data_IF_473656338787
#
_entry.id   IF_473656338787
#
_cell.length_a   1.000
_cell.length_b   1.000
_cell.length_c   1.000
_cell.angle_alpha   90.00
_cell.angle_beta   90.00
_cell.angle_gamma   90.00
#
_symmetry.space_group_name_H-M   'P 1'
#
loop_
_entity.id
_entity.type
_entity.pdbx_description
1 polymer ?
#
# COMPACT_ATOMS: atom_id res chain seq x y z
N UNK A 1 -1.12 14.28 7.57
CA UNK A 1 -2.08 13.73 7.55
C UNK A 1 -1.80 11.62 7.49
N UNK A 2 -2.80 10.90 8.54
CA UNK A 2 -2.57 10.09 8.57
C UNK A 2 -3.81 9.34 8.96
N UNK A 3 -4.80 9.64 9.09
CA UNK A 3 -6.20 9.58 9.80
C UNK A 3 -6.38 8.00 9.70
N UNK A 4 -6.30 7.58 8.69
CA UNK A 4 -6.70 6.43 8.04
C UNK A 4 -5.94 5.10 8.56
N UNK A 5 -4.95 5.13 9.52
CA UNK A 5 -4.20 3.88 10.02
C UNK A 5 -4.33 3.59 11.19
N UNK A 6 -5.74 2.54 11.46
CA UNK A 6 -6.24 2.15 12.20
C UNK A 6 -5.90 0.29 13.20
N UNK A 7 -6.22 -0.16 14.08
CA UNK A 7 -6.49 -1.40 14.26
C UNK A 7 -7.80 -1.83 13.99
N UNK A 8 -8.25 -2.91 13.52
CA UNK A 8 -9.53 -3.04 13.30
C UNK A 8 -10.44 -3.08 14.86
N UNK A 9 -9.84 -3.48 15.67
CA UNK A 9 -10.65 -3.00 17.09
C UNK A 9 -11.09 -1.00 17.30
N UNK A 10 -10.16 -0.38 16.71
CA UNK A 10 -10.33 0.63 16.86
C UNK A 10 -11.43 1.42 16.45
N UNK A 11 -11.57 0.57 14.72
CA UNK A 11 -12.36 0.92 13.97
C UNK A 11 -13.77 0.66 14.49
N UNK A 12 -14.08 -0.81 15.10
CA UNK A 12 -15.27 -1.29 15.70
C UNK A 12 -15.84 -0.43 17.22
N UNK A 13 -14.99 0.22 17.27
CA UNK A 13 -15.21 1.36 18.56
C UNK A 13 -15.37 2.68 18.03
N UNK A 14 -15.31 3.10 16.68
CA UNK A 14 -15.97 4.18 16.17
C UNK A 14 -17.31 4.75 15.73
N UNK A 15 -17.01 5.54 16.20
CA UNK A 15 -18.71 6.11 16.27
C UNK A 15 -19.02 6.39 14.58
N UNK A 16 -19.82 6.64 13.74
CA UNK A 16 -20.10 7.24 12.39
C UNK A 16 -19.43 8.10 12.17
N UNK A 17 -19.57 9.17 12.66
CA UNK A 17 -19.02 10.27 12.08
C UNK A 17 -17.69 10.64 12.74
N UNK A 18 -17.29 10.09 12.94
CA UNK A 18 -15.47 9.75 13.84
C UNK A 18 -15.10 8.71 12.65
N UNK A 19 -15.51 7.58 12.00
CA UNK A 19 -15.45 6.92 10.99
C UNK A 19 -15.44 8.00 9.62
N UNK A 20 -16.18 9.02 9.54
CA UNK A 20 -16.21 9.58 8.16
C UNK A 20 -14.99 10.49 8.04
N UNK A 21 -14.43 10.82 9.28
CA UNK A 21 -13.29 11.54 9.56
C UNK A 21 -11.94 10.80 9.30
N UNK A 22 -11.96 9.68 10.13
CA UNK A 22 -10.73 8.97 10.40
C UNK A 22 -10.34 7.46 9.26
N UNK A 23 -11.34 8.04 8.03
CA UNK A 23 -11.42 7.04 6.86
C UNK A 23 -11.26 7.54 5.95
N UNK A 24 -10.39 7.10 4.28
CA UNK A 24 -10.47 7.03 3.43
C UNK A 24 -11.13 6.69 2.40
N UNK A 25 -11.92 7.78 0.73
CA UNK A 25 -12.17 7.06 -0.45
C UNK A 25 -11.18 6.30 -0.58
N UNK A 26 -11.28 5.33 -1.54
CA UNK A 26 -10.61 4.91 -2.59
C UNK A 26 -11.11 4.98 -4.62
N UNK A 27 -10.64 5.44 -5.16
CA UNK A 27 -10.75 5.61 -6.42
C UNK A 27 -10.30 4.36 -7.03
N UNK A 28 -10.77 3.86 -7.92
CA UNK A 28 -10.33 2.54 -8.75
C UNK A 28 -9.63 3.24 -10.06
N UNK A 29 -8.63 2.72 -10.34
CA UNK A 29 -8.17 2.94 -11.60
C UNK A 29 -8.68 2.68 -12.82
N UNK A 30 -8.79 4.17 -13.59
CA UNK A 30 -9.71 3.79 -15.27
C UNK A 30 -9.69 2.29 -15.80
N UNK A 31 -8.57 1.56 -15.59
CA UNK A 31 -8.89 0.17 -16.34
C UNK A 31 -8.54 -1.02 -15.65
N UNK A 32 -9.26 -0.94 -14.10
CA UNK A 32 -9.74 -1.49 -12.89
C UNK A 32 -8.40 -2.14 -12.15
N UNK A 33 -7.34 -1.81 -12.66
CA UNK A 33 -6.16 -2.68 -12.26
C UNK A 33 -5.83 -2.40 -10.85
N UNK A 34 -6.15 -1.30 -10.38
CA UNK A 34 -6.24 -1.15 -8.56
C UNK A 34 -6.24 -0.20 -8.12
N UNK A 35 -6.91 0.06 -6.61
CA UNK A 35 -7.39 1.20 -6.07
C UNK A 35 -6.41 2.33 -5.58
N UNK A 36 -6.61 2.64 -5.44
CA UNK A 36 -5.45 4.21 -5.51
C UNK A 36 -6.28 5.60 -4.65
N UNK A 37 -5.86 6.33 -3.42
CA UNK A 37 -5.97 7.54 -3.48
C UNK A 37 -4.81 8.42 -3.42
N UNK A 38 -4.87 9.98 -2.86
CA UNK A 38 -4.17 11.16 -2.55
C UNK A 38 -4.45 11.41 -1.19
N UNK A 39 -3.39 11.83 -0.65
CA UNK A 39 -3.02 12.03 1.21
C UNK A 39 -1.98 12.85 1.39
N UNK A 40 -2.34 13.89 2.04
CA UNK A 40 -0.82 14.83 2.29
C UNK A 40 0.20 14.35 3.18
N UNK A 41 0.88 13.68 3.24
CA UNK A 41 2.24 13.19 4.25
C UNK A 41 2.33 13.83 5.26
N UNK A 42 2.47 13.35 6.76
CA UNK A 42 2.62 14.14 7.79
C UNK A 42 3.73 15.27 7.92
N UNK A 43 4.97 14.43 7.11
CA UNK A 43 6.68 15.34 7.08
C UNK A 43 6.79 16.32 5.65
N UNK A 44 5.92 16.12 4.84
CA UNK A 44 6.20 16.88 3.51
C UNK A 44 4.62 17.13 3.28
N UNK A 45 4.64 19.02 3.46
CA UNK A 45 3.35 19.42 3.03
C UNK A 45 2.94 19.03 1.44
N UNK A 46 3.14 17.97 0.78
CA UNK A 46 2.79 17.94 -0.52
C UNK A 46 1.72 16.77 -0.89
N UNK A 47 1.09 16.44 -2.26
CA UNK A 47 0.10 15.12 -2.02
C UNK A 47 1.48 13.60 -2.23
N UNK A 48 0.75 12.67 -1.60
CA UNK A 48 1.15 11.13 -2.11
C UNK A 48 -0.07 10.37 -2.71
N UNK A 49 0.90 9.95 -3.73
CA UNK A 49 -0.05 8.80 -4.28
C UNK A 49 -0.16 7.28 -3.60
N UNK A 50 -1.42 7.06 -3.10
CA UNK A 50 -1.31 5.40 -2.54
C UNK A 50 -2.08 4.49 -3.52
N UNK A 51 -1.34 3.58 -3.60
CA UNK A 51 -1.71 2.67 -4.60
C UNK A 51 -1.97 1.06 -3.46
N UNK A 52 -2.85 0.68 -4.07
CA UNK A 52 -3.62 -0.37 -2.95
C UNK A 52 -4.32 -1.63 -4.02
N UNK A 53 -3.16 -2.63 -3.42
CA UNK A 53 -3.27 -4.38 -4.22
C UNK A 53 -2.46 -5.20 -3.42
N UNK A 54 -2.16 -6.70 -4.20
CA UNK A 54 -1.46 -7.47 -3.82
C UNK A 54 -0.07 -7.32 -4.58
N UNK A 55 0.83 -7.44 -3.88
CA UNK A 55 2.48 -7.70 -4.49
C UNK A 55 2.89 -9.19 -4.27
N UNK A 56 3.95 -9.34 -5.34
CA UNK A 56 4.28 -10.83 -5.23
C UNK A 56 5.51 -10.63 -4.13
N UNK A 57 5.23 -11.65 -3.21
CA UNK A 57 6.44 -12.16 -2.52
C UNK A 57 8.02 -12.40 -2.61
N UNK A 58 7.93 -12.26 -4.28
CA UNK A 58 9.31 -12.32 -5.01
C UNK A 58 9.66 -11.69 -6.27
N UNK A 59 10.33 -11.10 -6.86
CA UNK A 59 10.53 -10.05 -7.84
C UNK A 59 10.91 -11.25 -9.06
N UNK A 60 11.06 -12.69 -9.09
CA UNK A 60 10.88 -13.69 -9.69
C UNK A 60 10.14 -14.34 -10.84
N UNK A 61 8.87 -13.52 -10.46
CA UNK A 61 7.64 -14.16 -10.86
C UNK A 61 7.26 -13.12 -12.15
N UNK A 62 6.39 -13.55 -13.07
CA UNK A 62 6.36 -12.49 -13.77
C UNK A 62 4.86 -11.61 -13.74
N UNK A 63 4.98 -12.16 -12.75
CA UNK A 63 3.64 -10.60 -11.96
C UNK A 63 3.97 -10.31 -10.69
N UNK A 64 4.04 -8.89 -11.00
CA UNK A 64 4.57 -8.38 -9.62
C UNK A 64 3.84 -8.13 -8.87
N UNK A 65 2.68 -7.01 -9.66
CA UNK A 65 1.65 -6.57 -8.73
C UNK A 65 0.48 -6.39 -9.13
N UNK A 66 -0.94 -7.25 -8.67
CA UNK A 66 -2.65 -7.38 -9.07
C UNK A 66 -3.39 -6.35 -8.06
N UNK A 67 -4.11 -6.15 -8.60
CA UNK A 67 -4.89 -4.68 -7.59
C UNK A 67 -5.69 -5.65 -6.43
N UNK A 68 -6.38 -5.02 -5.85
CA UNK A 68 -7.38 -5.96 -5.19
C UNK A 68 -8.84 -5.83 -5.60
N UNK A 69 -9.27 -5.78 -6.64
CA UNK A 69 -10.81 -6.26 -7.58
C UNK A 69 -11.33 -7.15 -7.48
N UNK A 70 -12.33 -7.29 -6.68
CA UNK A 70 -12.78 -8.50 -6.20
C UNK A 70 -13.13 -9.78 -7.08
N UNK A 71 -13.51 -8.90 -8.41
CA UNK A 71 -14.11 -9.43 -10.13
C UNK A 71 -12.38 -9.99 -10.42
N UNK A 72 -12.87 -11.43 -10.84
CA UNK A 72 -11.95 -12.60 -11.50
C UNK A 72 -11.26 -11.79 -12.95
N UNK A 73 -11.33 -10.72 -13.28
CA UNK A 73 -10.72 -10.00 -14.68
C UNK A 73 -9.46 -8.79 -13.60
N UNK A 74 -8.51 -9.21 -12.84
CA UNK A 74 -7.23 -8.67 -11.97
C UNK A 74 -6.28 -8.99 -13.05
N UNK A 75 -5.87 -8.29 -14.32
CA UNK A 75 -4.46 -8.38 -15.24
C UNK A 75 -3.23 -8.26 -13.75
N UNK A 76 -2.70 -9.69 -13.52
CA UNK A 76 -1.28 -8.79 -12.48
C UNK A 76 -0.49 -8.18 -13.60
N UNK A 77 -0.22 -7.37 -12.89
CA UNK A 77 1.21 -6.70 -13.64
C UNK A 77 2.78 -6.68 -13.91
N UNK A 78 3.18 -7.23 -14.71
CA UNK A 78 4.64 -7.22 -14.32
C UNK A 78 4.98 -5.91 -14.42
N UNK A 79 6.87 -6.12 -13.98
CA UNK A 79 7.31 -5.17 -13.74
C UNK A 79 7.18 -3.68 -14.24
N UNK A 80 7.18 -3.59 -16.11
CA UNK A 80 7.84 -2.85 -16.71
C UNK A 80 6.09 -2.04 -17.02
N UNK A 81 5.02 -3.27 -16.90
CA UNK A 81 3.80 -2.63 -17.03
C UNK A 81 3.48 -2.06 -15.72
N UNK A 82 3.56 -2.45 -14.53
CA UNK A 82 3.36 -1.49 -13.08
C UNK A 82 3.71 -0.21 -13.20
N UNK A 83 5.14 -0.47 -13.48
CA UNK A 83 6.28 1.45 -13.87
C UNK A 83 5.58 2.42 -14.66
N UNK A 84 5.44 1.87 -16.10
CA UNK A 84 4.41 2.68 -17.00
C UNK A 84 3.36 3.14 -16.66
N UNK A 85 2.30 2.48 -15.39
CA UNK A 85 1.07 2.58 -15.40
C UNK A 85 0.70 3.48 -14.86
N UNK A 86 1.73 3.39 -13.37
CA UNK A 86 1.95 4.66 -12.35
C UNK A 86 2.27 6.09 -12.86
N UNK A 87 3.32 5.66 -14.10
CA UNK A 87 4.06 6.86 -14.87
C UNK A 87 2.93 7.79 -15.47
N UNK A 88 1.81 6.75 -16.33
CA UNK A 88 0.55 7.80 -16.73
C UNK A 88 -0.07 7.96 -15.77
N UNK A 89 0.00 7.66 -14.65
CA UNK A 89 -0.72 8.15 -13.55
C UNK A 89 -0.77 9.52 -12.64
N UNK A 90 0.67 9.34 -12.64
CA UNK A 90 1.12 10.30 -12.28
C UNK A 90 1.45 11.59 -13.00
N UNK A 91 1.54 11.45 -14.43
CA UNK A 91 1.32 12.47 -15.73
C UNK A 91 -0.44 12.89 -15.50
N UNK A 92 -1.22 12.46 -15.74
CA UNK A 92 -2.66 12.72 -15.28
C UNK A 92 -2.71 13.58 -14.38
N UNK A 93 -2.15 13.27 -13.05
CA UNK A 93 -2.19 14.23 -11.91
C UNK A 93 -1.91 15.52 -12.08
N UNK A 94 -0.34 15.58 -12.64
CA UNK A 94 0.30 16.57 -13.14
C UNK A 94 -0.24 17.52 -14.41
N UNK A 95 -1.29 16.94 -14.89
CA UNK A 95 -1.99 17.57 -15.81
C UNK A 95 -3.47 18.75 -15.61
N UNK A 96 -3.90 17.67 -14.62
CA UNK A 96 -4.97 18.44 -13.50
C UNK A 96 -4.49 19.25 -12.13
N UNK A 97 -2.98 19.79 -12.24
CA UNK A 97 -2.89 20.92 -11.36
C UNK A 97 -2.17 20.01 -10.46
N UNK A 98 -2.15 18.59 -9.78
CA UNK A 98 -2.12 17.89 -8.75
C UNK A 98 -0.25 17.87 -8.85
N UNK A 99 0.47 18.34 -7.74
CA UNK A 99 2.21 18.17 -7.90
C UNK A 99 1.77 16.70 -6.82
N UNK A 100 2.21 15.54 -7.23
CA UNK A 100 2.54 14.23 -6.65
C UNK A 100 4.19 13.87 -6.13
N UNK A 101 4.56 14.34 -5.23
CA UNK A 101 5.47 14.46 -4.68
C UNK A 101 6.36 12.92 -4.61
N UNK A 102 5.68 12.06 -3.75
CA UNK A 102 5.89 10.82 -3.58
C UNK A 102 4.98 9.55 -3.32
N UNK A 103 5.50 8.29 -3.65
CA UNK A 103 4.48 7.35 -4.00
C UNK A 103 4.11 5.86 -2.50
N UNK A 104 2.97 5.68 -2.32
CA UNK A 104 3.25 4.77 -1.56
C UNK A 104 2.33 3.15 -2.22
N UNK A 105 2.97 2.56 -1.49
CA UNK A 105 2.19 0.62 -2.21
C UNK A 105 2.05 0.26 -1.19
N UNK A 106 0.71 0.34 -0.78
CA UNK A 106 -0.22 -0.47 0.49
C UNK A 106 -0.07 -2.14 -0.54
N UNK A 107 0.97 -2.78 -0.54
CA UNK A 107 0.93 -4.33 -0.85
C UNK A 107 2.04 -5.09 -0.01
N UNK A 108 1.51 -6.43 0.41
CA UNK A 108 1.83 -7.23 0.92
C UNK A 108 3.57 -7.13 0.66
N UNK A 109 5.04 -6.99 1.33
CA UNK A 109 6.50 -7.30 0.94
C UNK A 109 6.80 -6.51 -0.15
N UNK A 110 5.99 -5.13 -0.67
CA UNK A 110 6.28 -4.40 -1.69
C UNK A 110 7.41 -3.56 -1.41
N UNK A 111 8.34 -3.73 -0.66
CA UNK A 111 9.24 -2.95 0.27
C UNK A 111 10.15 -3.83 -0.43
N UNK A 112 10.30 -5.19 0.69
CA UNK A 112 10.84 -6.19 1.12
C UNK A 112 11.23 -6.72 -0.10
N UNK A 113 10.75 -6.68 -1.35
CA UNK A 113 10.92 -7.65 -2.61
C UNK A 113 12.02 -6.37 -3.61
N UNK A 114 11.66 -5.35 -2.81
CA UNK A 114 12.20 -4.68 -4.04
C UNK A 114 11.82 -3.71 -4.89
N UNK A 115 10.26 -4.01 -5.34
CA UNK A 115 9.61 -3.63 -5.66
C UNK A 115 9.47 -1.86 -5.96
N UNK A 116 9.85 -1.23 -4.64
CA UNK A 116 9.31 0.29 -3.85
C UNK A 116 10.17 0.49 -4.56
N UNK A 117 11.52 0.04 -4.46
CA UNK A 117 13.03 0.84 -4.90
C UNK A 117 13.36 0.90 -6.28
N UNK A 118 12.79 -0.06 -7.53
CA UNK A 118 12.75 0.01 -8.95
C UNK A 118 12.08 1.02 -9.18
N UNK A 119 10.24 1.01 -8.12
CA UNK A 119 9.49 2.14 -9.38
C UNK A 119 9.90 3.68 -8.50
N UNK A 120 10.84 3.52 -7.20
CA UNK A 120 11.52 4.47 -7.18
C UNK A 120 12.37 5.27 -7.79
N UNK A 121 13.27 4.04 -8.80
CA UNK A 121 14.36 4.91 -9.54
C UNK A 121 13.63 4.95 -10.75
N UNK A 122 12.45 4.13 -10.74
CA UNK A 122 12.04 4.24 -12.65
C UNK A 122 11.30 5.85 -12.49
N UNK A 123 10.92 6.40 -11.40
CA UNK A 123 9.98 7.59 -11.32
C UNK A 123 11.21 8.79 -10.92
N UNK A 124 12.43 8.69 -10.60
CA UNK A 124 13.32 9.72 -9.96
C UNK A 124 12.76 10.16 -8.87
N UNK A 125 11.36 9.37 -7.91
CA UNK A 125 11.02 9.61 -7.29
C UNK A 125 10.66 8.97 -5.94
N UNK A 126 10.83 9.51 -4.29
CA UNK A 126 10.60 9.05 -2.66
C UNK A 126 9.44 7.79 -3.41
N UNK A 127 9.90 6.31 -2.53
CA UNK A 127 8.20 5.63 -2.87
C UNK A 127 8.28 4.61 -1.43
N UNK A 128 7.16 4.86 -1.22
CA UNK A 128 7.31 3.71 0.20
C UNK A 128 6.64 1.98 0.32
N UNK A 129 7.15 1.36 0.71
CA UNK A 129 6.82 0.42 0.69
C UNK A 129 6.31 -0.49 1.63
N UNK A 130 5.94 -1.95 1.83
CA UNK A 130 5.66 -2.27 3.12
C UNK A 130 6.74 -3.59 3.21
N UNK A 131 7.01 -3.78 4.38
CA UNK A 131 8.25 -4.60 4.49
C UNK A 131 7.81 -6.04 5.08
N UNK A 132 6.24 -6.23 5.53
CA UNK A 132 5.44 -7.90 5.67
C UNK A 132 4.00 -6.98 5.07
N UNK A 133 3.35 -7.57 5.16
CA UNK A 133 1.93 -8.12 5.18
C UNK A 133 0.91 -6.62 5.73
N UNK A 134 0.59 -6.01 4.08
CA UNK A 134 -0.19 -4.70 4.40
C UNK A 134 -1.68 -4.89 4.01
N UNK A 135 -2.32 -4.69 4.70
CA UNK A 135 -4.08 -4.35 4.14
C UNK A 135 -4.67 -3.44 4.30
N UNK A 136 -5.90 -3.31 3.82
CA UNK A 136 -7.01 -1.56 3.39
C UNK A 136 -8.16 -2.93 3.48
N UNK A 137 -9.04 -2.63 4.31
CA UNK A 137 -10.40 -3.31 4.74
C UNK A 137 -11.55 -1.75 4.73
N UNK A 138 -12.93 -2.14 3.75
CA UNK A 138 -13.60 -1.02 4.31
C UNK A 138 -14.25 -0.85 5.44
N UNK A 139 -15.18 0.01 5.80
CA UNK A 139 -15.27 0.12 7.13
C UNK A 139 -17.02 -0.89 7.07
N UNK A 140 -17.64 -0.95 5.92
CA UNK A 140 -18.43 -2.06 5.93
C UNK A 140 -18.51 -3.33 6.95
N UNK A 141 -16.76 -3.67 6.73
CA UNK A 141 -16.67 -5.22 6.67
C UNK A 141 -17.10 -5.08 8.68
N UNK A 142 -17.10 -4.08 9.29
CA UNK A 142 -17.09 -3.90 10.76
C UNK A 142 -18.49 -3.39 11.24
N UNK A 143 -18.61 -2.48 10.41
CA UNK A 143 -20.05 -1.59 10.65
C UNK A 143 -20.85 -1.52 9.45
N UNK A 144 -21.74 -2.45 9.15
CA UNK A 144 -22.51 -2.67 7.93
C UNK A 144 -23.75 -1.70 8.47
N UNK A 145 -24.12 -1.59 9.32
CA UNK A 145 -25.13 -0.38 9.76
C UNK A 145 -24.73 1.01 9.78
N UNK A 146 -23.57 1.18 9.46
CA UNK A 146 -23.25 2.90 9.45
C UNK A 146 -23.73 3.39 7.93
N UNK A 147 -23.61 2.48 7.03
CA UNK A 147 -23.27 2.76 5.04
C UNK A 147 -22.49 3.44 4.92
N UNK A 148 -20.86 3.52 5.83
CA UNK A 148 -19.59 4.10 5.59
C UNK A 148 -18.99 3.49 4.41
N UNK A 149 -19.08 4.11 2.61
CA UNK A 149 -18.26 3.29 1.93
C UNK A 149 -17.30 3.76 1.66
N UNK A 150 -16.15 4.15 2.94
CA UNK A 150 -14.86 4.59 3.46
C UNK A 150 -13.96 3.08 3.64
N UNK A 151 -12.68 3.27 3.53
CA UNK A 151 -11.44 2.22 3.83
C UNK A 151 -10.47 2.86 5.10
N UNK A 152 -9.79 2.08 5.77
CA UNK A 152 -8.64 2.14 6.37
C UNK A 152 -7.40 1.35 6.30
N UNK A 153 -6.26 1.75 6.91
CA UNK A 153 -5.39 0.82 6.55
C UNK A 153 -5.27 0.40 7.73
N UNK A 154 -5.30 -0.95 8.01
CA UNK A 154 -4.62 -1.95 9.13
C UNK A 154 -3.30 -1.64 9.81
N UNK A 155 -3.27 -1.73 11.26
CA UNK A 155 -2.16 -1.45 11.73
C UNK A 155 -1.85 -2.48 12.69
N UNK A 156 -0.64 -3.29 13.30
CA UNK A 156 -0.02 -3.59 14.32
C UNK A 156 -1.21 -2.87 15.25
N UNK A 157 -1.56 -3.58 16.15
CA UNK A 157 -1.63 -3.50 17.87
C UNK A 157 -1.59 -3.57 18.59
N UNK A 158 -0.47 -3.54 19.30
CA UNK A 158 0.22 -3.51 20.43
C UNK A 158 -0.90 -3.59 21.20
N UNK A 159 -2.67 -3.22 21.34
CA UNK A 159 -4.12 -3.91 22.10
C UNK A 159 -5.13 -4.14 21.85
N UNK A 160 -4.70 -4.22 20.15
CA UNK A 160 -5.99 -4.84 19.45
C UNK A 160 -6.99 -6.29 19.88
N UNK A 161 -7.93 -6.26 19.70
CA UNK A 161 -8.50 -7.19 20.03
C UNK A 161 -8.63 -8.48 18.72
N UNK A 162 -7.53 -8.30 18.55
CA UNK A 162 -7.51 -9.69 17.83
C UNK A 162 -7.12 -10.49 19.03
N UNK A 163 -7.20 -12.17 19.13
CA UNK A 163 -6.59 -13.22 19.68
C UNK A 163 -4.98 -13.25 20.12
N UNK A 164 -4.66 -13.03 21.63
CA UNK A 164 -3.22 -13.14 21.79
C UNK A 164 -2.76 -14.60 20.77
N UNK A 165 -3.40 -15.43 20.33
CA UNK A 165 -3.13 -16.30 18.91
C UNK A 165 -2.95 -15.67 17.77
N UNK A 166 -3.63 -14.14 17.14
CA UNK A 166 -3.91 -13.84 16.04
C UNK A 166 -2.18 -12.70 16.40
N UNK A 167 -2.22 -12.53 17.50
CA UNK A 167 -1.51 -11.32 17.35
C UNK A 167 0.37 -12.20 17.83
N UNK A 168 0.41 -13.49 18.50
CA UNK A 168 1.47 -14.14 18.20
C UNK A 168 1.72 -14.41 17.13
N UNK A 169 0.69 -15.16 16.36
CA UNK A 169 1.00 -15.35 15.06
C UNK A 169 1.36 -14.31 14.00
N UNK A 170 0.80 -13.34 13.76
CA UNK A 170 1.48 -12.01 13.42
C UNK A 170 2.84 -11.81 13.47
N UNK A 171 3.08 -11.51 14.80
CA UNK A 171 4.59 -12.03 15.65
C UNK A 171 5.36 -12.65 15.07
N UNK A 172 5.01 -13.91 14.87
CA UNK A 172 6.22 -15.78 14.80
C UNK A 172 6.23 -15.19 13.40
N UNK A 173 4.92 -14.79 12.30
CA UNK A 173 4.98 -15.41 11.24
C UNK A 173 5.03 -13.74 9.97
N UNK A 174 5.00 -12.99 10.41
CA UNK A 174 5.08 -11.95 9.49
C UNK A 174 5.66 -10.74 10.95
N UNK A 175 6.45 -10.70 11.66
CA UNK A 175 7.41 -9.53 12.33
C UNK A 175 7.42 -8.42 11.76
N UNK A 176 7.32 -7.93 10.17
CA UNK A 176 7.05 -6.51 9.57
C UNK A 176 5.88 -6.16 9.21
N UNK A 177 4.63 -6.94 9.71
CA UNK A 177 2.88 -6.57 9.22
C UNK A 177 3.00 -4.91 9.44
N UNK A 178 2.52 -4.03 8.60
CA UNK A 178 2.19 -2.96 8.90
C UNK A 178 3.47 -2.09 8.91
N UNK A 179 4.99 -2.46 8.91
CA UNK A 179 5.58 -1.94 8.55
C UNK A 179 5.89 -0.76 7.28
N UNK A 180 6.79 0.11 7.02
CA UNK A 180 7.07 0.52 5.85
C UNK A 180 8.14 1.65 6.04
N UNK A 181 8.39 0.84 4.73
CA UNK A 181 10.27 1.93 4.31
C UNK A 181 10.25 2.37 3.51
N UNK A 182 10.86 3.94 4.01
CA UNK A 182 10.77 4.74 2.26
C UNK A 182 12.33 4.36 1.90
N UNK A 183 12.28 4.43 0.56
CA UNK A 183 13.16 4.03 -1.10
C UNK A 183 13.22 5.13 -1.44
N UNK A 184 14.41 5.84 -1.68
CA UNK A 184 14.53 6.99 -2.61
C UNK A 184 15.18 6.68 -3.73
N UNK A 185 15.16 7.61 -4.90
CA UNK A 185 15.91 6.96 -5.89
C UNK A 185 17.33 6.92 -5.22
N UNK A 186 17.77 5.62 -6.05
CA UNK A 186 19.32 5.25 -6.18
C UNK A 186 19.72 4.56 -7.56
N UNK A 187 20.25 5.10 -8.35
CA UNK A 187 20.47 4.30 -9.53
C UNK A 187 21.76 3.11 -9.45
N UNK A 188 22.50 3.40 -8.06
CA UNK A 188 23.74 2.27 -8.16
C UNK A 188 23.13 0.95 -7.27
N UNK A 189 22.30 0.96 -7.22
CA UNK A 189 21.40 -0.11 -6.90
C UNK A 189 20.12 -0.58 -8.12
N UNK A 190 21.04 -1.48 -8.98
CA UNK A 190 20.71 -2.36 -10.02
C UNK A 190 20.26 -3.72 -9.60
N UNK A 191 19.13 -3.97 -9.68
CA UNK A 191 18.27 -5.15 -9.02
C UNK A 191 19.21 -6.83 -8.77
N UNK A 192 20.43 -6.51 -9.56
CA UNK A 192 20.75 -7.60 -9.26
C UNK A 192 21.40 -7.58 -7.23
N UNK A 193 22.26 -6.77 -6.98
CA UNK A 193 22.70 -6.77 -5.53
C UNK A 193 21.22 -7.25 -4.43
N UNK A 194 19.80 -6.92 -4.69
CA UNK A 194 18.99 -7.21 -3.68
C UNK A 194 18.78 -8.87 -3.53
N UNK A 195 19.08 -9.71 -5.04
CA UNK A 195 18.45 -10.94 -5.33
C UNK A 195 19.97 -12.01 -4.39
N UNK A 196 20.94 -11.35 -4.48
CA UNK A 196 22.42 -12.22 -4.10
C UNK A 196 22.32 -11.82 -2.38
N UNK A 197 21.93 -10.80 -1.66
CA UNK A 197 21.73 -10.87 0.16
C UNK A 197 19.97 -12.20 0.64
N UNK A 198 19.45 -12.49 -0.36
CA UNK A 198 18.59 -13.57 -0.05
C UNK A 198 19.29 -15.17 -0.59
N UNK A 199 19.95 -14.50 -1.36
CA UNK A 199 20.49 -16.48 -1.49
C UNK A 199 21.31 -16.44 -0.95
N UNK A 200 21.76 -15.72 0.12
CA UNK A 200 23.37 -16.37 1.06
C UNK A 200 22.76 -16.26 2.56
N UNK A 201 21.58 -16.26 2.57
CA UNK A 201 21.02 -16.59 3.83
C UNK A 201 20.11 -18.40 3.97
#
# INVERSE_FOLDING_TARGET
>A
MGQYRHTITNIRLMPRDVLLQKTTEVMLHKEKRFHYFLDKAKHIPEYRLNIVGHSSSSMSGDILFSGACANNYNPGMNLRDFCETITALLTDFKKRGQNIQCVRIIGCNSGSSGLAQTLANHLDMPVKGSLGGARMYPTMDFHPEYNVTRYFLDKIGDRSGYSQEERDRQRRQDPYYGFYKWYYPNPEIVFNQFVDERSKK
#
